data_IF_729757334131
#
_entry.id   IF_729757334131
#
_cell.length_a   1.000
_cell.length_b   1.000
_cell.length_c   1.000
_cell.angle_alpha   90.00
_cell.angle_beta   90.00
_cell.angle_gamma   90.00
#
_symmetry.space_group_name_H-M   'P 1'
#
loop_
_entity.id
_entity.type
_entity.pdbx_description
1 polymer ?
#
# COMPACT_ATOMS: atom_id res chain seq x y z
N UNK A 1 19.46 -22.16 -4.05
CA UNK A 1 18.04 -22.72 -3.30
C UNK A 1 17.35 -22.96 -4.50
N UNK A 2 16.53 -21.59 -5.10
CA UNK A 2 15.52 -21.36 -6.10
C UNK A 2 15.58 -22.94 -7.16
N UNK A 3 16.95 -23.20 -7.90
CA UNK A 3 17.04 -24.13 -8.97
C UNK A 3 16.86 -25.27 -8.69
N UNK A 4 16.91 -25.66 -7.23
CA UNK A 4 17.10 -27.14 -6.30
C UNK A 4 15.10 -27.26 -5.82
N UNK A 5 14.48 -26.44 -5.52
CA UNK A 5 13.27 -26.40 -5.18
C UNK A 5 11.88 -26.69 -5.77
N UNK A 6 11.98 -25.22 -7.16
CA UNK A 6 10.95 -25.21 -7.93
C UNK A 6 10.94 -26.71 -9.15
N UNK A 7 11.68 -27.42 -9.15
CA UNK A 7 11.37 -28.85 -9.98
C UNK A 7 10.95 -29.98 -8.94
N UNK A 8 10.76 -29.57 -7.47
CA UNK A 8 10.73 -30.85 -6.80
C UNK A 8 9.25 -30.44 -6.67
N UNK A 9 8.90 -29.30 -6.56
CA UNK A 9 7.65 -29.08 -5.84
C UNK A 9 6.53 -29.71 -6.86
N UNK A 10 5.63 -30.34 -6.07
CA UNK A 10 4.55 -30.67 -6.99
C UNK A 10 3.63 -29.64 -7.37
N UNK A 11 3.42 -28.78 -6.58
CA UNK A 11 2.78 -27.63 -6.68
C UNK A 11 3.38 -26.59 -6.04
N UNK A 12 3.28 -25.01 -6.82
CA UNK A 12 3.19 -23.81 -6.28
C UNK A 12 2.53 -22.81 -6.02
N UNK A 13 2.01 -22.44 -4.91
CA UNK A 13 1.13 -21.35 -4.98
C UNK A 13 1.55 -19.77 -5.18
N UNK A 14 1.26 -19.05 -6.07
CA UNK A 14 1.42 -17.41 -6.71
C UNK A 14 0.72 -16.72 -5.73
N UNK A 15 0.62 -15.46 -5.52
CA UNK A 15 -0.30 -14.81 -4.80
C UNK A 15 -0.98 -13.76 -5.86
N UNK A 16 -0.34 -13.72 -7.52
CA UNK A 16 -1.04 -13.47 -7.83
C UNK A 16 -0.84 -13.43 -9.36
N UNK A 17 -1.53 -13.83 -10.53
CA UNK A 17 -1.47 -13.59 -12.32
C UNK A 17 0.05 -12.99 -12.95
N UNK A 18 0.87 -12.37 -12.44
CA UNK A 18 1.48 -11.89 -12.81
C UNK A 18 2.48 -12.70 -12.14
N UNK A 19 2.58 -12.32 -10.77
CA UNK A 19 3.68 -13.62 -9.83
C UNK A 19 3.57 -14.71 -10.39
N UNK A 20 2.15 -15.88 -10.49
CA UNK A 20 2.87 -16.89 -11.98
C UNK A 20 3.36 -16.45 -12.59
N UNK A 21 2.97 -15.91 -13.82
CA UNK A 21 3.90 -15.49 -15.07
C UNK A 21 5.57 -15.50 -14.59
N UNK A 22 5.41 -14.41 -13.60
CA UNK A 22 7.21 -14.29 -13.31
C UNK A 22 7.92 -15.68 -13.01
N UNK A 23 7.02 -16.20 -12.46
CA UNK A 23 7.84 -17.78 -11.38
C UNK A 23 7.60 -18.53 -13.11
N UNK A 24 6.85 -18.87 -13.76
CA UNK A 24 6.97 -19.55 -14.88
C UNK A 24 7.96 -19.56 -15.71
N UNK A 25 8.09 -17.87 -16.19
CA UNK A 25 9.06 -17.03 -17.15
C UNK A 25 10.75 -17.42 -16.33
N UNK A 26 10.81 -17.58 -15.01
CA UNK A 26 12.01 -17.36 -14.63
C UNK A 26 12.83 -18.24 -13.51
N UNK A 27 12.08 -19.16 -13.59
CA UNK A 27 12.08 -20.83 -12.57
C UNK A 27 11.67 -22.40 -13.65
N UNK A 28 12.04 -22.86 -13.39
CA UNK A 28 12.39 -24.22 -13.93
C UNK A 28 11.46 -25.16 -13.20
N UNK A 29 9.86 -24.86 -13.83
CA UNK A 29 8.72 -25.13 -13.25
C UNK A 29 7.95 -24.75 -14.48
N UNK A 30 6.94 -26.08 -14.75
CA UNK A 30 5.80 -25.57 -15.73
C UNK A 30 4.60 -24.75 -15.43
N UNK A 31 4.10 -23.56 -15.69
CA UNK A 31 2.84 -22.66 -15.55
C UNK A 31 1.93 -23.47 -15.03
N UNK A 32 1.22 -24.33 -15.66
CA UNK A 32 0.31 -25.85 -15.12
C UNK A 32 -0.04 -25.81 -13.42
N UNK A 33 1.49 -26.37 -13.04
CA UNK A 33 2.13 -26.69 -11.99
C UNK A 33 1.68 -25.45 -10.62
N UNK A 34 1.64 -23.96 -10.99
CA UNK A 34 1.28 -22.66 -10.31
C UNK A 34 0.16 -22.55 -10.11
N UNK A 35 -0.53 -22.54 -9.04
CA UNK A 35 -2.00 -22.36 -8.93
C UNK A 35 -1.98 -20.97 -8.31
N UNK A 36 -2.94 -19.87 -8.77
CA UNK A 36 -2.76 -18.41 -8.05
C UNK A 36 -3.61 -18.06 -7.07
N UNK A 37 -3.43 -18.38 -5.64
CA UNK A 37 -4.44 -18.07 -4.56
C UNK A 37 -3.56 -16.84 -3.70
N UNK A 38 -5.02 -15.37 -4.14
CA UNK A 38 -4.38 -14.54 -3.60
C UNK A 38 -4.69 -14.56 -2.16
N UNK A 39 -3.46 -13.22 -1.70
CA UNK A 39 -3.72 -13.29 0.34
C UNK A 39 -5.40 -12.71 0.53
N UNK A 40 -5.13 -12.77 1.62
CA UNK A 40 -6.49 -12.48 2.17
C UNK A 40 -6.60 -11.93 3.90
N UNK A 41 -7.17 -11.46 4.62
CA UNK A 41 -7.05 -10.88 5.55
C UNK A 41 -8.23 -11.13 6.55
N UNK A 42 -8.31 -11.57 7.56
CA UNK A 42 -9.20 -12.17 9.09
C UNK A 42 -9.94 -11.45 9.02
N UNK A 43 -10.97 -11.31 9.03
CA UNK A 43 -11.90 -10.52 9.66
C UNK A 43 -11.78 -10.32 10.94
N UNK A 44 -11.66 -9.22 11.32
CA UNK A 44 -11.51 -8.49 12.89
C UNK A 44 -12.57 -8.62 13.95
N UNK A 45 -13.66 -8.44 13.11
CA UNK A 45 -15.20 -8.38 14.00
C UNK A 45 -15.65 -6.67 13.82
N UNK A 46 -16.41 -6.70 14.41
CA UNK A 46 -16.71 -4.92 14.79
C UNK A 46 -15.88 -4.21 15.93
N UNK A 47 -14.84 -3.84 15.35
CA UNK A 47 -13.76 -3.00 16.14
C UNK A 47 -14.26 -2.00 16.75
N UNK A 48 -14.06 -2.15 18.18
CA UNK A 48 -14.22 -0.96 18.94
C UNK A 48 -14.04 0.44 18.53
N UNK A 49 -14.77 0.82 17.75
CA UNK A 49 -14.29 2.33 16.65
C UNK A 49 -14.93 3.48 17.46
N UNK A 50 -14.41 3.95 18.25
CA UNK A 50 -15.03 4.92 19.55
C UNK A 50 -14.05 6.15 18.37
N UNK A 51 -14.42 6.96 17.90
CA UNK A 51 -13.73 8.67 17.35
C UNK A 51 -13.37 9.41 18.62
N UNK A 52 -14.14 9.20 19.63
CA UNK A 52 -14.49 10.38 21.02
C UNK A 52 -12.64 9.91 21.48
N UNK A 53 -12.06 8.24 21.73
CA UNK A 53 -11.30 7.61 21.91
C UNK A 53 -9.28 7.51 20.97
N UNK A 54 -10.21 8.19 20.04
CA UNK A 54 -9.73 8.00 18.64
C UNK A 54 -8.35 9.53 18.67
N UNK A 55 -6.87 9.23 18.93
CA UNK A 55 -6.13 10.39 18.92
C UNK A 55 -6.14 10.93 17.90
N UNK A 56 -6.03 10.66 16.09
CA UNK A 56 -6.11 10.59 15.17
C UNK A 56 -7.31 11.35 14.30
N UNK A 57 -8.08 11.09 14.79
CA UNK A 57 -9.66 11.24 15.03
C UNK A 57 -10.14 12.95 15.26
N UNK A 58 -9.26 13.21 16.15
CA UNK A 58 -9.61 14.56 16.97
C UNK A 58 -8.52 15.21 16.24
N UNK A 59 -7.64 14.85 15.69
CA UNK A 59 -6.11 15.50 15.08
C UNK A 59 -6.86 16.23 13.66
N UNK A 60 -7.37 14.86 13.28
CA UNK A 60 -7.26 15.22 11.43
C UNK A 60 -8.82 15.29 11.38
N UNK A 61 -9.78 15.80 12.30
CA UNK A 61 -10.88 16.26 11.75
C UNK A 61 -11.47 17.22 10.93
N UNK A 62 -12.34 15.98 9.78
CA UNK A 62 -12.30 17.08 8.58
C UNK A 62 -11.26 16.99 7.58
N UNK A 63 -10.38 16.47 7.45
CA UNK A 63 -9.15 16.56 6.70
C UNK A 63 -9.54 14.92 5.93
N UNK A 64 -9.17 14.70 4.55
CA UNK A 64 -9.12 13.74 3.77
C UNK A 64 -7.59 12.88 4.26
N UNK A 65 -7.91 11.95 4.45
CA UNK A 65 -6.88 11.29 4.94
C UNK A 65 -6.35 9.91 4.28
N UNK A 66 -5.13 10.49 3.54
CA UNK A 66 -4.49 9.25 2.93
C UNK A 66 -3.28 8.20 3.79
N UNK A 67 -4.18 7.17 3.97
CA UNK A 67 -3.05 6.52 4.60
C UNK A 67 -2.00 5.44 4.12
N UNK A 68 -0.49 5.23 4.37
CA UNK A 68 0.08 3.97 4.32
C UNK A 68 0.81 3.82 5.20
N UNK A 69 0.11 1.95 5.68
CA UNK A 69 0.99 1.40 6.80
C UNK A 69 2.01 -0.03 6.55
N UNK A 70 2.89 0.08 6.94
CA UNK A 70 4.22 -0.86 6.65
C UNK A 70 4.92 -0.51 5.98
N UNK A 71 5.65 -1.78 5.36
CA UNK A 71 7.36 -1.93 4.72
C UNK A 71 7.17 -0.51 4.32
N UNK A 72 8.35 0.66 3.81
CA UNK A 72 8.59 1.37 3.01
C UNK A 72 9.99 1.10 2.41
N UNK A 73 10.08 -0.02 1.72
CA UNK A 73 11.31 -0.01 1.33
C UNK A 73 11.78 0.12 -0.72
N UNK A 74 13.07 -0.72 -0.60
CA UNK A 74 13.06 -0.56 -2.05
C UNK A 74 12.68 -0.99 -3.29
N UNK A 75 11.26 -1.53 -2.87
CA UNK A 75 10.31 -1.76 -4.21
C UNK A 75 9.07 -0.77 -4.31
N UNK A 76 9.05 0.44 -3.08
CA UNK A 76 7.85 1.08 -3.12
C UNK A 76 8.58 2.22 -3.93
N UNK A 77 6.86 2.62 -4.77
CA UNK A 77 7.10 4.12 -5.42
C UNK A 77 7.08 5.11 -4.18
N UNK A 78 7.94 5.97 -3.73
CA UNK A 78 8.00 6.97 -2.66
C UNK A 78 7.74 8.35 -3.63
N UNK A 79 8.54 8.38 -4.64
CA UNK A 79 8.76 9.67 -5.11
C UNK A 79 7.31 10.42 -5.74
N UNK A 80 6.86 9.56 -6.73
CA UNK A 80 5.17 9.86 -7.04
C UNK A 80 4.34 10.67 -5.45
N UNK A 81 4.57 9.66 -4.24
CA UNK A 81 3.63 9.95 -3.57
C UNK A 81 4.36 11.50 -3.03
N UNK A 82 5.86 11.24 -2.57
CA UNK A 82 6.34 12.60 -2.09
C UNK A 82 6.21 14.02 -2.85
N UNK A 83 5.92 13.98 -4.48
CA UNK A 83 5.61 14.62 -5.17
C UNK A 83 4.26 15.15 -5.22
N UNK A 84 3.28 14.04 -4.76
CA UNK A 84 2.31 14.64 -4.13
C UNK A 84 1.59 15.60 -3.36
N UNK A 85 2.52 15.15 -2.23
CA UNK A 85 2.34 15.74 -1.04
C UNK A 85 2.83 17.16 -1.25
N UNK A 86 3.97 17.40 -1.69
CA UNK A 86 4.05 18.91 -2.29
C UNK A 86 3.46 19.67 -2.69
N UNK A 87 3.15 19.16 -3.80
CA UNK A 87 1.94 19.73 -4.32
C UNK A 87 0.37 20.26 -3.44
N UNK A 88 0.43 19.34 -2.84
CA UNK A 88 -1.16 19.49 -2.01
C UNK A 88 -0.72 20.48 -0.35
N UNK A 89 0.48 21.09 -0.39
CA UNK A 89 1.19 21.37 0.70
C UNK A 89 0.55 22.66 1.15
N UNK A 90 -0.39 23.46 0.45
CA UNK A 90 -1.37 24.51 0.80
C UNK A 90 -2.52 24.16 0.43
N UNK A 91 -3.00 23.17 0.85
CA UNK A 91 -4.30 22.51 1.02
C UNK A 91 -4.40 21.40 2.18
N UNK A 92 -5.13 22.40 3.20
CA UNK A 92 -5.06 22.32 4.11
C UNK A 92 -6.89 20.81 5.03
N UNK A 93 -6.95 20.70 3.10
CA UNK A 93 -8.17 20.05 3.39
C UNK A 93 -7.51 18.47 3.62
N UNK A 94 -6.11 18.11 2.68
CA UNK A 94 -5.76 17.11 2.34
C UNK A 94 -4.47 16.41 3.54
N UNK A 95 -4.71 14.97 4.29
CA UNK A 95 -3.34 15.16 4.94
C UNK A 95 -2.86 13.32 4.62
N UNK A 96 -1.60 13.57 4.54
CA UNK A 96 -0.75 11.84 4.24
C UNK A 96 -0.42 11.49 5.56
N UNK A 97 -0.86 10.28 6.43
CA UNK A 97 -0.42 9.84 6.75
C UNK A 97 0.21 8.25 7.12
N UNK A 98 1.52 8.61 7.27
CA UNK A 98 2.49 7.00 7.31
C UNK A 98 2.46 6.45 8.41
N UNK A 99 2.87 5.09 8.71
CA UNK A 99 3.60 4.52 9.35
C UNK A 99 3.92 2.89 9.21
N UNK A 100 5.17 2.75 10.09
CA UNK A 100 5.74 1.77 9.68
C UNK A 100 6.86 1.51 9.58
N UNK A 101 7.77 1.28 8.65
CA UNK A 101 9.88 0.70 8.93
C UNK A 101 10.03 1.02 7.45
N UNK A 102 11.28 0.86 7.00
CA UNK A 102 12.00 0.57 5.78
C UNK A 102 12.90 2.05 5.53
N UNK A 103 13.59 1.92 4.80
CA UNK A 103 14.86 2.85 4.24
C UNK A 103 14.25 4.02 3.06
N UNK A 104 13.21 3.86 2.83
CA UNK A 104 12.58 4.71 2.04
C UNK A 104 11.73 5.79 2.74
N UNK A 105 11.26 5.13 4.14
CA UNK A 105 10.01 5.95 4.82
C UNK A 105 10.69 6.68 5.75
N UNK A 106 12.30 6.31 6.18
CA UNK A 106 13.10 7.14 7.07
C UNK A 106 13.32 8.49 6.31
N UNK A 107 13.89 8.21 4.52
CA UNK A 107 14.21 9.71 3.86
C UNK A 107 12.63 9.61 3.59
N UNK A 108 11.62 9.76 3.22
CA UNK A 108 10.45 10.17 3.51
C UNK A 108 10.60 11.35 5.09
N UNK A 109 10.60 10.45 6.00
CA UNK A 109 10.48 11.32 7.19
C UNK A 109 11.06 12.67 7.21
N UNK A 110 12.47 12.42 6.80
CA UNK A 110 13.87 13.14 6.89
C UNK A 110 12.91 14.65 6.22
N UNK A 111 12.66 14.33 5.08
CA UNK A 111 12.19 15.09 3.92
C UNK A 111 11.08 16.00 4.24
N UNK A 112 10.23 15.16 4.92
CA UNK A 112 8.49 15.66 5.53
C UNK A 112 9.02 16.75 6.27
N UNK A 113 10.16 16.49 7.76
CA UNK A 113 11.10 17.43 8.24
C UNK A 113 11.68 18.79 7.73
N UNK A 114 12.63 18.08 7.03
CA UNK A 114 13.18 19.60 6.23
C UNK A 114 12.81 20.42 5.54
N UNK A 115 11.34 19.77 4.64
CA UNK A 115 10.70 20.73 3.67
C UNK A 115 9.45 21.25 4.39
N UNK A 116 9.18 21.49 5.75
CA UNK A 116 8.29 21.66 6.49
C UNK A 116 6.59 21.63 5.64
N UNK A 117 6.60 20.15 5.61
CA UNK A 117 5.16 19.89 5.08
C UNK A 117 4.64 19.32 5.67
N UNK A 118 3.48 20.36 6.42
CA UNK A 118 2.61 20.34 7.62
C UNK A 118 1.31 19.22 7.28
N UNK A 119 1.49 18.82 5.23
CA UNK A 119 -0.05 17.72 5.09
C UNK A 119 0.59 16.57 4.99
N UNK A 120 1.60 15.94 6.21
CA UNK A 120 2.21 14.88 5.97
C UNK A 120 2.99 14.79 7.41
N UNK A 121 2.28 13.32 7.64
CA UNK A 121 3.35 12.99 8.97
C UNK A 121 3.82 11.55 8.85
N UNK A 122 4.92 11.63 9.48
CA UNK A 122 5.82 9.92 9.26
C UNK A 122 6.22 9.35 10.22
N UNK A 123 5.28 8.29 11.06
CA UNK A 123 5.25 7.74 12.60
C UNK A 123 5.80 6.15 12.31
N UNK A 124 6.90 6.28 13.42
CA UNK A 124 7.71 4.84 13.88
C UNK A 124 6.06 3.40 13.06
N UNK A 125 6.68 2.28 13.21
CA UNK A 125 5.61 1.12 13.18
C UNK A 125 4.79 1.20 14.30
N UNK A 126 2.97 1.31 13.68
CA UNK A 126 1.91 0.92 14.70
C UNK A 126 1.42 -0.33 14.76
N UNK A 127 1.23 -0.54 15.83
CA UNK A 127 0.93 -2.00 16.51
C UNK A 127 -0.73 -1.82 17.10
N UNK A 128 -1.65 -3.24 16.75
CA UNK A 128 -2.72 -3.45 17.59
C UNK A 128 -3.42 -2.06 17.36
N UNK A 129 -3.99 -1.72 18.72
CA UNK A 129 -5.26 -0.52 18.44
C UNK A 129 -4.57 0.39 17.85
N UNK A 130 -3.24 0.92 18.46
CA UNK A 130 -2.96 2.29 17.38
C UNK A 130 -2.59 1.89 16.05
N UNK A 131 -2.29 0.99 15.59
CA UNK A 131 -2.99 0.61 14.24
C UNK A 131 -3.85 0.99 13.66
N UNK A 132 -5.02 0.30 14.13
CA UNK A 132 -6.61 0.09 14.14
C UNK A 132 -6.90 1.88 14.16
N UNK A 133 -6.55 2.61 15.46
CA UNK A 133 -7.25 3.94 15.09
C UNK A 133 -6.62 4.44 13.87
N UNK A 134 -5.27 4.34 13.21
CA UNK A 134 -5.09 5.12 12.09
C UNK A 134 -5.89 4.86 11.12
N UNK A 135 -5.68 3.54 10.75
CA UNK A 135 -6.66 2.92 9.89
C UNK A 135 -8.21 3.62 9.82
N UNK A 136 -8.59 3.86 10.89
CA UNK A 136 -10.19 4.08 11.46
C UNK A 136 -10.43 5.54 10.59
N UNK A 137 -9.22 6.34 10.47
CA UNK A 137 -9.33 8.23 10.23
C UNK A 137 -9.13 8.01 8.64
N UNK A 138 -8.68 6.78 8.10
CA UNK A 138 -8.29 7.19 6.83
C UNK A 138 -9.84 7.18 5.39
N UNK A 139 -9.46 8.05 4.51
CA UNK A 139 -10.43 8.15 3.61
C UNK A 139 -10.06 7.41 2.31
N UNK A 140 -8.70 7.06 2.30
CA UNK A 140 -8.23 6.16 1.43
C UNK A 140 -6.66 5.55 1.84
N UNK A 141 -6.47 4.34 1.34
CA UNK A 141 -5.18 3.91 1.74
C UNK A 141 -4.60 3.91 0.48
N UNK A 142 -3.49 4.03 0.48
CA UNK A 142 -2.22 4.19 -0.57
C UNK A 142 -1.24 3.10 -0.35
N UNK A 143 -1.31 2.41 -2.01
CA UNK A 143 -0.45 1.04 -2.47
C UNK A 143 0.31 1.56 -3.42
N UNK A 144 1.42 1.49 -3.14
CA UNK A 144 2.79 1.99 -3.97
C UNK A 144 3.72 0.87 -4.37
N UNK A 145 4.02 0.90 -5.81
CA UNK A 145 4.87 -0.34 -6.19
C UNK A 145 6.10 0.68 -6.91
N UNK A 146 7.03 0.23 -6.54
CA UNK A 146 8.27 0.68 -8.59
C UNK A 146 8.01 -0.03 -9.18
N UNK A 147 8.59 0.92 -10.43
CA UNK A 147 8.19 0.45 -11.75
C UNK A 147 8.74 -1.14 -12.07
N UNK A 148 8.35 -1.82 -12.92
CA UNK A 148 9.30 -2.95 -13.20
C UNK A 148 9.56 -4.38 -12.27
N UNK A 149 8.56 -4.18 -11.17
CA UNK A 149 8.66 -4.94 -10.04
C UNK A 149 7.24 -5.43 -9.64
N UNK A 150 6.41 -5.37 -10.41
CA UNK A 150 5.18 -6.07 -10.97
C UNK A 150 5.41 -7.86 -10.42
N UNK A 151 5.51 -8.88 -10.39
CA UNK A 151 4.84 -10.06 -10.47
C UNK A 151 6.68 -10.35 -8.93
N UNK A 152 7.32 -9.93 -8.81
CA UNK A 152 8.31 -9.97 -7.49
C UNK A 152 7.73 -9.91 -6.36
N UNK A 153 6.42 -9.13 -6.03
CA UNK A 153 6.08 -8.70 -4.74
C UNK A 153 4.52 -8.70 -5.21
N UNK A 154 3.54 -8.94 -4.09
CA UNK A 154 1.99 -8.62 -4.03
C UNK A 154 2.13 -7.77 -2.41
N UNK A 155 1.27 -6.39 -2.60
CA UNK A 155 1.21 -5.68 -1.42
C UNK A 155 0.17 -6.30 -0.42
N UNK A 156 0.69 -6.97 0.72
CA UNK A 156 -0.47 -8.04 1.28
C UNK A 156 -1.36 -6.51 2.24
N UNK A 157 -1.35 -5.49 2.37
CA UNK A 157 -1.43 -4.38 3.08
C UNK A 157 -3.26 -4.10 2.05
N UNK A 158 -2.93 -4.22 0.74
CA UNK A 158 -4.20 -4.02 -0.30
C UNK A 158 -5.30 -5.16 0.59
N UNK A 159 -5.38 -6.05 1.07
CA UNK A 159 -6.27 -7.02 1.39
C UNK A 159 -6.76 -6.71 2.71
N UNK A 160 -5.86 -5.88 4.39
CA UNK A 160 -6.34 -5.14 5.29
C UNK A 160 -7.04 -4.38 4.88
N UNK A 161 -6.38 -3.36 3.89
CA UNK A 161 -7.60 -1.98 3.31
C UNK A 161 -8.89 -2.16 2.43
N UNK A 162 -8.81 -3.12 2.08
CA UNK A 162 -10.30 -3.56 1.36
C UNK A 162 -11.24 -4.83 2.84
N UNK A 163 -11.19 -5.09 3.39
CA UNK A 163 -11.24 -5.73 4.49
C UNK A 163 -11.80 -4.97 5.63
N UNK A 164 -11.27 -3.43 5.66
CA UNK A 164 -11.31 -2.54 6.35
C UNK A 164 -12.64 -1.31 5.66
N UNK A 165 -13.25 -1.77 4.16
CA UNK A 165 -13.66 -1.19 3.39
C UNK A 165 -12.81 0.13 3.11
N UNK A 166 -11.96 0.27 3.28
CA UNK A 166 -11.34 1.36 2.84
C UNK A 166 -10.74 1.42 1.28
N UNK A 167 -10.92 2.53 0.87
CA UNK A 167 -10.68 3.01 -0.84
C UNK A 167 -9.38 2.93 -1.30
N UNK A 168 -8.84 2.50 -2.45
CA UNK A 168 -7.60 2.49 -2.28
C UNK A 168 -6.93 3.33 -3.78
N UNK A 169 -5.97 3.68 -3.27
CA UNK A 169 -5.27 4.61 -4.31
C UNK A 169 -4.03 3.87 -4.36
N UNK A 170 -4.19 3.20 -5.94
CA UNK A 170 -2.90 2.12 -6.70
C UNK A 170 -1.94 2.90 -7.03
N UNK A 171 -0.93 2.84 -6.86
CA UNK A 171 0.63 3.60 -7.59
C UNK A 171 1.47 1.92 -8.05
N UNK A 172 1.40 1.83 -9.27
CA UNK A 172 1.87 0.54 -9.94
C UNK A 172 1.51 0.12 -11.23
N UNK A 173 2.25 -0.43 -11.79
CA UNK A 173 2.65 -0.88 -13.12
C UNK A 173 0.80 -1.70 -13.65
N UNK A 174 0.10 -2.58 -14.34
CA UNK A 174 -0.60 -3.18 -14.44
C UNK A 174 -0.66 -4.59 -13.55
N UNK A 175 -1.89 -5.34 -13.23
CA UNK A 175 -1.19 -6.32 -12.05
C UNK A 175 -3.18 -6.27 -11.83
N UNK A 176 -3.24 -7.78 -11.06
CA UNK A 176 -5.09 -8.00 -10.64
C UNK A 176 -5.18 -7.19 -9.60
N UNK A 177 -4.11 -6.25 -8.92
CA UNK A 177 -4.60 -5.16 -7.81
C UNK A 177 -5.38 -4.08 -8.64
N UNK A 178 -4.28 -3.70 -9.71
CA UNK A 178 -5.45 -2.36 -10.52
C UNK A 178 -6.81 -2.96 -11.23
N UNK A 179 -6.48 -4.44 -11.45
CA UNK A 179 -7.91 -5.03 -12.17
C UNK A 179 -9.17 -4.36 -11.24
N UNK A 180 -9.17 -4.98 -9.70
CA UNK A 180 -9.91 -4.78 -8.80
C UNK A 180 -9.76 -3.09 -8.45
N UNK A 181 -9.64 -2.04 -8.94
CA UNK A 181 -9.59 -0.89 -8.65
C UNK A 181 -10.72 -0.59 -9.53
N UNK A 182 -10.59 -1.19 -11.11
CA UNK A 182 -11.58 -0.67 -12.21
C UNK A 182 -12.98 -1.45 -12.08
N UNK A 183 -12.89 -2.26 -10.69
CA UNK A 183 -14.46 -2.71 -10.39
C UNK A 183 -14.69 -2.04 -9.11
N UNK A 184 -14.28 -0.99 -9.09
CA UNK A 184 -14.66 -0.17 -7.80
C UNK A 184 -14.35 -0.30 -6.54
N UNK A 185 -13.34 -0.80 -6.23
CA UNK A 185 -12.35 -0.66 -5.36
C UNK A 185 -11.53 0.38 -4.75
N UNK A 186 -11.03 1.42 -6.05
CA UNK A 186 -10.62 2.60 -5.69
C UNK A 186 -10.38 2.94 -7.01
N UNK A 187 -8.82 3.63 -7.06
CA UNK A 187 -8.18 4.23 -7.93
C UNK A 187 -6.97 4.10 -8.58
N UNK A 188 -6.47 3.97 -9.82
CA UNK A 188 -5.59 2.87 -9.97
C UNK A 188 -4.83 4.53 -11.09
N UNK A 189 -3.12 4.84 -10.93
CA UNK A 189 -1.88 5.78 -11.32
C UNK A 189 -0.58 4.90 -11.89
N UNK A 190 -0.32 5.47 -13.40
CA UNK A 190 1.41 4.98 -13.27
C UNK A 190 1.99 5.88 -12.27
N UNK A 191 3.20 5.02 -12.01
CA UNK A 191 4.44 5.80 -11.38
C UNK A 191 4.55 6.74 -12.33
N UNK A 192 4.77 8.15 -11.14
CA UNK A 192 5.26 9.04 -11.80
C UNK A 192 4.18 10.38 -12.38
N UNK A 193 2.88 9.93 -12.02
CA UNK A 193 1.64 10.42 -12.37
C UNK A 193 0.87 10.83 -11.19
N UNK A 194 1.82 11.80 -10.08
CA UNK A 194 1.60 12.82 -9.13
C UNK A 194 0.38 13.59 -9.21
N UNK A 195 0.61 14.54 -10.53
CA UNK A 195 -0.36 15.57 -10.69
C UNK A 195 -1.86 14.87 -10.65
N UNK A 196 -2.12 13.69 -11.17
CA UNK A 196 -3.28 13.14 -10.95
C UNK A 196 -3.47 12.30 -9.68
N UNK A 197 -2.84 12.09 -8.76
CA UNK A 197 -3.27 11.71 -7.74
C UNK A 197 -3.78 12.96 -6.91
N UNK A 198 -3.65 14.33 -7.16
CA UNK A 198 -4.22 15.61 -6.81
C UNK A 198 -5.15 15.85 -7.06
N UNK A 199 -6.23 15.42 -8.15
CA UNK A 199 -7.41 15.80 -8.84
C UNK A 199 -8.45 15.13 -8.12
#
# INVERSE_FOLDING_TARGET
>A
INRAVYPNADRVVALSSEMRDFIAAHRPIAKDRIAVIPNWYPDRGEADRDPERNPFAKELAGKFVVGYFGNMGTVQDVDTVLEAIRLLKEDDSVFFLFAGHGNKLEALKQTVSQEGLSNARVLDYLHGKDYQQALDVCSAALISIAPGTTGLCVPSKTYSYMMEGIPLIVIMDDSDIVADTQKGAGVSLKNGQSQLLVQ
#
